data_IF_079412140115
#
_entry.id   IF_079412140115
#
_cell.length_a   1.000
_cell.length_b   1.000
_cell.length_c   1.000
_cell.angle_alpha   90.00
_cell.angle_beta   90.00
_cell.angle_gamma   90.00
#
_symmetry.space_group_name_H-M   'P 1'
#
loop_
_entity.id
_entity.type
_entity.pdbx_description
1 polymer ?
#
# COMPACT_ATOMS: atom_id res chain seq x y z
N UNK A 1 -49.06 -42.19 16.25
CA UNK A 1 -49.07 -40.83 17.19
C UNK A 1 -47.52 -41.19 18.08
N UNK A 2 -46.42 -40.53 17.25
CA UNK A 2 -45.26 -40.26 17.55
C UNK A 2 -44.57 -38.69 17.78
N UNK A 3 -44.47 -37.91 18.74
CA UNK A 3 -44.76 -36.85 18.87
C UNK A 3 -42.86 -36.28 18.58
N UNK A 4 -43.06 -35.34 17.27
CA UNK A 4 -41.79 -34.78 16.33
C UNK A 4 -41.24 -34.50 17.67
N UNK A 5 -39.74 -34.55 17.03
CA UNK A 5 -38.53 -34.18 17.87
C UNK A 5 -38.23 -32.73 16.81
N UNK A 6 -38.59 -31.71 17.95
CA UNK A 6 -38.06 -30.78 17.95
C UNK A 6 -36.47 -30.15 18.04
N UNK A 7 -35.48 -30.55 16.85
CA UNK A 7 -34.21 -30.36 17.30
C UNK A 7 -34.06 -29.16 17.11
N UNK A 8 -33.54 -28.55 18.77
CA UNK A 8 -33.28 -27.24 18.83
C UNK A 8 -31.60 -27.54 18.61
N UNK A 9 -30.90 -26.69 17.53
CA UNK A 9 -29.59 -27.00 17.16
C UNK A 9 -28.87 -25.74 18.30
N UNK A 10 -28.17 -26.72 19.55
CA UNK A 10 -27.45 -26.25 20.94
C UNK A 10 -26.42 -26.00 20.37
N UNK A 11 -26.03 -24.83 19.50
CA UNK A 11 -24.24 -24.69 18.98
C UNK A 11 -23.23 -24.65 20.39
N UNK A 12 -22.75 -26.08 20.22
CA UNK A 12 -21.65 -26.20 21.43
C UNK A 12 -20.76 -24.86 20.98
N UNK A 13 -20.51 -24.54 22.46
CA UNK A 13 -19.71 -23.66 22.57
C UNK A 13 -18.50 -23.97 22.55
N UNK A 14 -17.85 -25.26 22.08
CA UNK A 14 -16.52 -25.74 21.41
C UNK A 14 -16.39 -25.87 20.30
N UNK A 15 -17.66 -25.68 18.94
CA UNK A 15 -17.35 -25.50 17.75
C UNK A 15 -16.86 -24.01 17.20
N UNK A 16 -16.10 -24.15 15.98
CA UNK A 16 -15.58 -23.45 15.27
C UNK A 16 -16.62 -22.55 14.56
N UNK A 17 -17.23 -21.03 14.91
CA UNK A 17 -18.00 -20.11 14.35
C UNK A 17 -17.26 -19.48 13.29
N UNK A 18 -17.71 -19.47 11.72
CA UNK A 18 -16.67 -18.30 11.25
C UNK A 18 -17.19 -17.02 11.33
N UNK A 19 -15.98 -16.02 11.59
CA UNK A 19 -16.86 -15.00 11.59
C UNK A 19 -16.71 -13.55 10.92
N UNK A 20 -15.84 -14.28 9.38
CA UNK A 20 -15.77 -13.20 8.36
C UNK A 20 -15.49 -14.07 6.74
N UNK A 21 -15.79 -13.90 5.85
CA UNK A 21 -15.25 -14.21 4.65
C UNK A 21 -14.74 -13.22 3.89
N UNK A 22 -13.13 -12.77 3.79
CA UNK A 22 -13.02 -11.91 3.55
C UNK A 22 -11.91 -12.31 1.76
N UNK A 23 -11.74 -11.74 1.11
CA UNK A 23 -11.17 -11.70 -0.05
C UNK A 23 -9.99 -11.23 -0.46
N UNK A 24 -8.78 -11.23 -1.21
CA UNK A 24 -7.52 -10.24 -1.31
C UNK A 24 -7.65 -10.41 -2.90
N UNK A 25 -7.05 -9.80 -4.01
CA UNK A 25 -6.44 -9.37 -5.48
C UNK A 25 -5.32 -8.58 -5.29
N UNK A 26 -4.61 -8.99 -6.34
CA UNK A 26 -3.62 -7.99 -6.74
C UNK A 26 -3.88 -7.71 -8.70
N UNK A 27 -3.46 -6.41 -8.44
CA UNK A 27 -3.29 -5.97 -9.95
C UNK A 27 -1.79 -6.14 -10.07
N UNK A 28 -1.21 -6.92 -11.08
CA UNK A 28 0.58 -6.25 -11.33
C UNK A 28 0.25 -5.31 -12.63
N UNK A 29 1.28 -4.35 -11.93
CA UNK A 29 1.15 -2.87 -13.06
C UNK A 29 2.73 -3.62 -14.39
N UNK A 30 2.26 -3.19 -15.56
CA UNK A 30 3.45 -3.87 -16.90
C UNK A 30 4.43 -2.82 -16.72
N UNK A 31 4.85 -1.80 -15.86
CA UNK A 31 5.94 -1.24 -15.63
C UNK A 31 6.06 -0.55 -14.57
N UNK A 32 6.61 -0.26 -13.93
CA UNK A 32 7.10 0.14 -12.27
C UNK A 32 6.46 1.53 -12.41
N UNK A 33 6.20 2.12 -11.38
CA UNK A 33 5.86 3.43 -11.17
C UNK A 33 7.29 3.90 -10.82
N UNK A 34 7.54 5.21 -11.97
CA UNK A 34 8.41 5.94 -12.41
C UNK A 34 9.56 6.50 -11.05
N UNK A 35 8.65 6.91 -10.52
CA UNK A 35 9.23 8.10 -9.38
C UNK A 35 8.13 8.31 -8.11
N UNK A 36 8.96 8.87 -6.97
CA UNK A 36 8.15 8.94 -5.73
C UNK A 36 6.65 9.91 -5.99
N UNK A 37 7.61 10.95 -6.96
CA UNK A 37 6.02 12.26 -7.25
C UNK A 37 4.59 12.07 -7.78
N UNK A 38 5.47 10.62 -8.88
CA UNK A 38 3.98 10.19 -9.74
C UNK A 38 3.50 9.11 -9.15
N UNK A 39 3.97 8.47 -7.74
CA UNK A 39 3.24 7.65 -6.65
C UNK A 39 2.42 8.20 -5.38
N UNK A 40 3.03 9.35 -5.54
CA UNK A 40 2.09 10.06 -3.90
C UNK A 40 1.07 11.05 -5.12
N UNK A 41 1.07 11.32 -6.13
CA UNK A 41 0.22 11.90 -6.84
C UNK A 41 -1.06 11.40 -7.02
N UNK A 42 -1.20 9.94 -7.19
CA UNK A 42 -1.79 8.80 -7.56
C UNK A 42 -2.87 8.63 -5.99
N UNK A 43 -1.83 8.73 -4.74
CA UNK A 43 -2.39 8.25 -3.39
C UNK A 43 -3.33 9.83 -3.17
N UNK A 44 -2.63 11.07 -3.51
CA UNK A 44 -3.36 12.07 -3.40
C UNK A 44 -4.50 12.40 -4.15
N UNK A 45 -4.74 11.99 -5.51
CA UNK A 45 -5.32 12.27 -6.41
C UNK A 45 -6.47 10.96 -5.57
N UNK A 46 -6.53 9.80 -4.75
CA UNK A 46 -7.56 9.43 -5.01
C UNK A 46 -8.21 9.47 -3.19
N UNK A 47 -7.54 10.08 -2.35
CA UNK A 47 -8.01 10.86 -1.27
C UNK A 47 -8.92 11.97 -1.23
N UNK A 48 -8.20 12.93 -2.10
CA UNK A 48 -9.40 14.03 -2.61
C UNK A 48 -10.01 13.49 -3.36
N UNK A 49 -10.22 12.81 -4.28
CA UNK A 49 -11.37 12.71 -5.18
C UNK A 49 -12.42 11.22 -4.53
N UNK A 50 -12.16 10.78 -3.99
CA UNK A 50 -12.85 9.40 -3.23
C UNK A 50 -13.31 8.81 -4.55
N UNK A 51 -12.85 8.43 -5.44
CA UNK A 51 -12.97 7.64 -6.52
C UNK A 51 -14.15 6.35 -6.81
N UNK A 52 -13.59 5.50 -5.40
CA UNK A 52 -14.36 4.58 -4.80
C UNK A 52 -15.78 4.71 -3.93
N UNK A 53 -16.35 5.61 -3.49
CA UNK A 53 -17.48 6.24 -2.95
C UNK A 53 -17.08 5.96 -1.89
N UNK A 54 -15.83 5.64 -0.81
CA UNK A 54 -16.24 5.54 0.45
C UNK A 54 -16.87 6.53 0.98
N UNK A 55 -17.32 6.06 2.50
CA UNK A 55 -18.07 7.08 3.26
C UNK A 55 -17.47 7.31 4.67
N UNK A 56 -17.75 8.60 5.33
CA UNK A 56 -17.19 8.79 6.40
C UNK A 56 -18.36 7.80 7.47
N UNK A 57 -17.32 7.63 8.47
CA UNK A 57 -17.37 6.82 9.80
C UNK A 57 -17.02 6.92 10.95
N UNK A 58 -17.88 6.65 12.22
CA UNK A 58 -17.36 6.78 13.42
C UNK A 58 -16.55 5.73 14.03
N UNK A 59 -15.49 5.50 14.65
CA UNK A 59 -14.68 4.41 15.38
C UNK A 59 -14.22 4.99 16.35
N UNK A 60 -14.16 4.67 17.65
CA UNK A 60 -13.58 5.07 18.89
C UNK A 60 -14.03 6.69 19.42
N UNK A 61 -14.88 6.42 18.86
CA UNK A 61 -15.85 7.90 19.33
C UNK A 61 -15.29 9.67 18.03
N UNK A 62 -14.51 9.12 17.02
CA UNK A 62 -13.43 9.95 16.28
C UNK A 62 -14.23 9.66 15.04
N UNK A 63 -14.45 10.81 14.09
CA UNK A 63 -14.68 10.55 12.67
C UNK A 63 -13.68 10.49 11.96
N UNK A 64 -13.52 9.15 11.03
CA UNK A 64 -12.58 9.13 10.28
C UNK A 64 -13.09 8.91 9.05
N UNK A 65 -12.34 10.23 7.87
CA UNK A 65 -12.86 10.10 6.16
C UNK A 65 -13.55 8.85 5.19
N UNK A 66 -13.83 8.37 4.64
CA UNK A 66 -13.97 7.47 3.78
C UNK A 66 -12.75 6.60 3.64
N UNK A 67 -11.84 7.69 3.08
CA UNK A 67 -10.77 7.13 2.54
C UNK A 67 -9.20 8.06 3.19
N UNK A 68 -8.72 7.04 3.78
CA UNK A 68 -7.27 7.97 4.40
C UNK A 68 -6.21 7.05 4.25
N UNK A 69 -4.86 7.45 4.66
CA UNK A 69 -3.85 6.76 5.18
C UNK A 69 -3.89 5.65 5.59
N UNK A 70 -3.33 4.54 5.86
CA UNK A 70 -3.47 3.87 7.20
C UNK A 70 -1.82 3.83 7.44
N UNK A 71 -0.86 3.15 6.54
CA UNK A 71 0.57 2.87 6.63
C UNK A 71 1.40 3.38 5.05
N UNK A 72 2.60 3.95 5.58
CA UNK A 72 3.14 4.19 4.50
C UNK A 72 4.66 3.38 4.48
N UNK A 73 5.67 3.85 3.82
CA UNK A 73 7.05 3.56 4.00
C UNK A 73 7.76 3.61 2.57
N UNK A 74 8.45 4.73 2.39
CA UNK A 74 9.54 4.95 0.96
C UNK A 74 10.81 4.74 1.59
N UNK A 75 11.62 3.42 0.83
CA UNK A 75 13.13 3.38 0.82
C UNK A 75 13.70 3.82 -0.39
N UNK A 76 14.54 4.91 -0.07
CA UNK A 76 15.62 5.14 -0.81
C UNK A 76 17.14 4.52 -1.29
N UNK A 77 17.41 4.13 -2.22
CA UNK A 77 18.83 3.18 -2.53
C UNK A 77 19.89 3.82 -3.26
N UNK A 78 20.82 4.03 -2.31
CA UNK A 78 21.89 4.56 -2.99
C UNK A 78 23.25 3.43 -3.55
N UNK A 79 23.36 3.79 -4.25
CA UNK A 79 25.13 2.87 -4.71
C UNK A 79 26.09 3.45 -4.72
N UNK A 80 27.15 2.50 -4.23
CA UNK A 80 28.28 3.11 -4.31
C UNK A 80 29.79 2.56 -5.16
N UNK A 81 30.01 3.54 -6.19
CA UNK A 81 30.35 2.87 -7.73
C UNK A 81 32.26 3.32 -7.51
N UNK A 82 32.56 2.34 -7.90
CA UNK A 82 34.50 2.75 -8.42
C UNK A 82 34.41 3.08 -9.61
N UNK A 83 35.56 3.63 -9.44
CA UNK A 83 36.15 4.33 -11.01
C UNK A 83 35.70 4.00 -12.30
N UNK A 84 35.22 2.58 -12.25
CA UNK A 84 35.30 1.58 -12.98
C UNK A 84 33.31 1.55 -13.88
N UNK A 85 32.92 1.99 -12.55
CA UNK A 85 31.37 2.09 -12.40
C UNK A 85 30.81 0.74 -12.20
N UNK A 86 31.32 0.00 -11.36
CA UNK A 86 31.10 -1.79 -10.41
C UNK A 86 30.61 -1.04 -9.40
N UNK A 87 29.07 -1.40 -8.60
CA UNK A 87 28.96 -1.54 -7.96
C UNK A 87 29.49 -2.07 -6.13
N UNK A 88 30.37 -1.36 -6.03
CA UNK A 88 31.23 -1.85 -4.45
C UNK A 88 30.40 -1.66 -3.21
N UNK A 89 29.31 -0.89 -3.11
CA UNK A 89 28.63 -0.96 -2.07
C UNK A 89 27.30 -0.33 -1.90
N UNK A 90 26.68 -0.44 -1.14
CA UNK A 90 25.08 0.19 -1.50
C UNK A 90 24.47 0.13 0.33
N UNK A 91 24.06 1.60 0.29
CA UNK A 91 23.19 2.09 1.41
C UNK A 91 21.53 2.08 1.42
N UNK A 92 20.47 1.98 2.11
CA UNK A 92 19.36 2.46 1.90
C UNK A 92 18.73 3.15 3.23
N UNK A 93 17.37 4.07 2.83
CA UNK A 93 17.34 4.28 4.20
C UNK A 93 15.55 4.72 3.86
N UNK A 94 14.62 3.81 5.29
CA UNK A 94 13.79 4.04 4.92
C UNK A 94 12.90 5.17 6.27
N UNK A 95 12.54 6.28 4.93
CA UNK A 95 11.35 6.98 5.25
C UNK A 95 9.99 7.02 5.85
N UNK A 96 9.30 7.84 6.60
CA UNK A 96 7.85 7.25 6.87
C UNK A 96 6.98 8.29 5.70
N UNK A 97 7.36 9.45 5.16
CA UNK A 97 6.52 9.39 4.54
C UNK A 97 7.99 10.21 3.14
N UNK A 98 7.19 10.88 2.21
CA UNK A 98 7.51 11.92 0.84
C UNK A 98 8.93 13.01 1.18
N UNK A 99 8.84 13.37 2.14
CA UNK A 99 9.77 14.79 2.47
C UNK A 99 10.15 13.64 3.28
N UNK A 100 9.96 13.03 4.23
CA UNK A 100 11.58 12.49 4.76
C UNK A 100 12.49 11.32 3.61
N UNK A 101 11.62 11.17 2.83
CA UNK A 101 12.54 10.55 1.46
C UNK A 101 13.15 11.56 0.48
N UNK A 102 12.59 12.49 1.04
CA UNK A 102 13.78 13.60 -0.26
C UNK A 102 14.97 13.41 0.35
N UNK A 103 14.42 13.71 1.76
CA UNK A 103 15.40 14.43 2.65
C UNK A 103 16.42 13.42 2.71
N UNK A 104 16.18 12.23 3.27
CA UNK A 104 17.42 11.00 3.44
C UNK A 104 18.04 10.85 1.42
N UNK A 105 17.40 10.60 0.76
CA UNK A 105 17.96 11.02 -0.64
C UNK A 105 18.85 11.62 -0.67
N UNK A 106 19.02 12.88 -0.28
CA UNK A 106 19.57 14.08 -0.61
C UNK A 106 21.07 13.93 0.34
N UNK A 107 20.58 13.72 1.73
CA UNK A 107 21.44 13.22 2.68
C UNK A 107 22.68 11.97 2.21
N UNK A 108 22.15 10.97 2.05
CA UNK A 108 22.58 9.75 1.25
C UNK A 108 23.76 9.94 0.53
N UNK A 109 23.21 10.69 -0.57
CA UNK A 109 24.23 11.16 -1.84
C UNK A 109 24.92 12.35 -1.61
N UNK A 110 25.49 12.56 -0.65
CA UNK A 110 26.11 13.68 -0.34
C UNK A 110 27.13 13.16 0.88
N UNK A 111 26.85 12.17 1.44
CA UNK A 111 27.41 11.81 2.58
C UNK A 111 29.04 11.41 2.27
N UNK A 112 29.87 12.42 2.74
CA UNK A 112 31.60 11.76 1.89
C UNK A 112 32.12 10.84 3.28
N UNK A 113 31.42 10.69 4.42
CA UNK A 113 31.91 9.53 5.37
C UNK A 113 31.49 8.18 5.14
N UNK A 114 30.37 8.11 4.45
CA UNK A 114 29.42 6.55 3.68
C UNK A 114 30.76 6.25 2.14
N UNK A 115 30.81 7.68 1.09
CA UNK A 115 31.55 7.28 0.22
C UNK A 115 33.09 6.49 1.02
N UNK A 116 33.45 7.37 1.64
CA UNK A 116 35.14 7.10 2.10
C UNK A 116 35.00 5.59 2.94
N UNK A 117 34.03 5.09 4.00
CA UNK A 117 34.00 4.13 3.82
C UNK A 117 33.26 2.79 2.82
N UNK A 118 33.01 2.64 1.57
CA UNK A 118 32.42 2.32 0.86
C UNK A 118 33.56 2.21 -0.33
N UNK A 119 34.22 3.52 -0.15
CA UNK A 119 35.30 2.88 -1.02
C UNK A 119 34.60 3.80 -3.29
N UNK A 120 34.10 4.19 -2.62
CA UNK A 120 33.35 4.53 -4.46
C UNK A 120 32.81 6.03 -4.23
N UNK A 121 32.26 6.35 -5.33
CA UNK A 121 31.32 7.61 -5.49
C UNK A 121 29.71 7.66 -4.97
N UNK A 122 29.22 8.24 -4.68
CA UNK A 122 27.54 7.73 -4.28
C UNK A 122 26.50 8.41 -5.69
N UNK A 123 26.12 7.61 -5.93
CA UNK A 123 25.15 6.93 -7.27
C UNK A 123 23.59 6.69 -6.85
N UNK A 124 22.84 7.64 -7.23
CA UNK A 124 20.88 7.39 -6.75
C UNK A 124 20.83 5.73 -7.52
N UNK A 125 20.27 5.24 -7.09
CA UNK A 125 19.66 3.95 -7.56
C UNK A 125 17.54 3.95 -7.62
N UNK A 126 17.12 5.06 -8.39
CA UNK A 126 15.91 5.30 -8.40
C UNK A 126 15.13 3.94 -8.55
N UNK A 127 15.64 3.16 -9.66
CA UNK A 127 15.30 1.83 -10.25
C UNK A 127 14.89 0.89 -8.88
N UNK A 128 15.95 0.85 -8.03
CA UNK A 128 15.70 -0.14 -6.95
C UNK A 128 14.95 0.54 -5.74
N UNK A 129 14.52 2.05 -5.79
CA UNK A 129 13.50 2.80 -4.44
C UNK A 129 12.25 1.54 -4.35
N UNK A 130 11.65 1.87 -3.08
CA UNK A 130 10.78 1.01 -3.11
C UNK A 130 9.33 1.62 -2.23
N UNK A 131 8.40 2.09 -2.72
CA UNK A 131 7.63 2.52 -2.60
C UNK A 131 6.35 1.39 -1.58
N UNK A 132 5.76 1.81 -0.66
CA UNK A 132 4.59 1.55 -0.26
C UNK A 132 3.42 2.33 0.93
N UNK A 133 2.00 2.24 0.08
CA UNK A 133 1.15 2.97 0.49
C UNK A 133 -0.08 2.17 0.83
N UNK A 134 -0.63 2.10 1.65
CA UNK A 134 -2.14 1.74 1.96
C UNK A 134 -2.82 2.61 2.98
N UNK A 135 -4.55 2.62 2.03
CA UNK A 135 -5.37 3.07 1.90
C UNK A 135 -6.59 2.22 3.36
N UNK A 136 -7.15 3.09 3.69
CA UNK A 136 -8.40 2.12 4.54
C UNK A 136 -9.08 2.75 3.58
N UNK A 137 -10.31 1.67 3.57
CA UNK A 137 -11.81 2.48 2.78
C UNK A 137 -12.54 2.05 3.59
N UNK A 138 -13.75 2.90 3.91
CA UNK A 138 -14.30 2.70 4.07
C UNK A 138 -15.88 2.77 3.42
N UNK A 139 -16.03 1.42 3.00
CA UNK A 139 -17.22 1.52 1.74
C UNK A 139 -18.65 1.96 1.94
N UNK A 140 -19.89 2.56 1.37
CA UNK A 140 -21.16 2.43 1.75
C UNK A 140 -22.14 1.30 2.45
N UNK A 141 -21.33 0.35 1.96
CA UNK A 141 -21.96 -1.23 2.40
C UNK A 141 -21.59 -1.30 4.15
N UNK A 142 -20.96 -0.66 4.83
CA UNK A 142 -20.02 -0.28 5.99
C UNK A 142 -19.12 -1.73 5.99
N UNK A 143 -18.65 -1.99 4.67
CA UNK A 143 -16.82 -2.69 5.13
C UNK A 143 -16.11 -1.94 5.16
N UNK A 144 -14.88 -2.28 5.79
CA UNK A 144 -13.26 -1.91 5.09
C UNK A 144 -12.47 -2.25 4.80
N UNK A 145 -12.08 -1.79 3.97
CA UNK A 145 -11.41 -2.46 3.17
C UNK A 145 -10.19 -2.07 3.01
N UNK A 146 -8.88 -2.14 2.70
CA UNK A 146 -7.66 -1.95 2.14
C UNK A 146 -6.72 -2.17 0.94
N UNK A 147 -6.63 -0.76 0.09
CA UNK A 147 -5.86 -0.58 -1.09
C UNK A 147 -4.67 -0.55 -0.45
N UNK A 148 -3.61 -1.08 -1.36
CA UNK A 148 -2.18 -0.91 -0.63
C UNK A 148 -1.39 -0.85 -2.27
N UNK A 149 -0.83 0.21 -2.18
CA UNK A 149 0.21 0.71 -3.45
C UNK A 149 1.63 0.11 -3.48
N UNK A 150 2.24 -0.45 -4.36
CA UNK A 150 3.28 -0.47 -4.45
C UNK A 150 3.92 0.14 -5.91
N UNK A 151 5.10 0.18 -6.10
CA UNK A 151 5.66 0.55 -7.25
C UNK A 151 5.26 -0.35 -8.75
N UNK A 152 5.39 -1.50 -8.62
CA UNK A 152 4.42 -2.74 -9.25
C UNK A 152 3.49 -3.47 -8.99
N UNK A 153 2.53 -3.06 -8.33
CA UNK A 153 1.18 -3.78 -7.59
C UNK A 153 0.34 -2.65 -7.29
N UNK A 154 -1.05 -2.97 -7.62
CA UNK A 154 -2.12 -2.41 -6.71
C UNK A 154 -2.49 -3.89 -5.58
N UNK A 155 -2.90 -3.59 -4.69
CA UNK A 155 -3.57 -4.76 -3.93
C UNK A 155 -4.79 -4.35 -3.01
N UNK A 156 -6.06 -5.43 -3.30
CA UNK A 156 -6.71 -4.84 -2.14
C UNK A 156 -7.01 -6.14 -1.34
N UNK A 157 -7.56 -6.07 -0.21
CA UNK A 157 -7.72 -7.14 1.02
C UNK A 157 -8.83 -6.53 1.81
N UNK A 158 -8.75 -7.51 2.49
CA UNK A 158 -10.18 -7.70 3.54
C UNK A 158 -11.68 -7.14 3.07
N UNK A 159 -11.79 -6.76 1.36
CA UNK A 159 -13.21 -6.58 0.90
C UNK A 159 -13.83 -8.15 0.86
N UNK A 160 -14.98 -8.34 1.16
CA UNK A 160 -16.19 -9.07 0.94
C UNK A 160 -17.12 -9.25 -0.38
N UNK A 161 -17.59 -7.89 -0.60
CA UNK A 161 -18.48 -7.54 -1.77
C UNK A 161 -17.42 -7.10 -3.06
N UNK A 162 -17.89 -8.56 -4.20
CA UNK A 162 -17.34 -7.90 -5.56
C UNK A 162 -17.58 -6.87 -6.40
N UNK A 163 -18.19 -6.26 -5.61
CA UNK A 163 -18.47 -4.88 -6.30
C UNK A 163 -17.66 -3.69 -5.74
N UNK A 164 -16.69 -4.09 -4.72
CA UNK A 164 -15.37 -3.32 -4.28
C UNK A 164 -14.38 -3.43 -5.17
N UNK A 165 -13.90 -4.99 -5.45
CA UNK A 165 -13.11 -5.10 -6.73
C UNK A 165 -13.30 -4.40 -7.73
N UNK A 166 -14.34 -4.74 -8.23
CA UNK A 166 -14.74 -4.07 -9.80
C UNK A 166 -14.70 -2.63 -9.68
N UNK A 167 -15.19 -1.70 -8.26
CA UNK A 167 -15.06 -0.52 -8.70
C UNK A 167 -13.77 -0.18 -9.04
N UNK A 168 -12.60 -0.70 -8.03
CA UNK A 168 -11.60 -0.27 -7.97
C UNK A 168 -10.63 -0.70 -9.07
N UNK A 169 -10.82 -2.32 -9.67
CA UNK A 169 -10.45 -2.22 -10.97
C UNK A 169 -10.95 -1.09 -12.50
N UNK A 170 -12.44 -0.78 -12.18
CA UNK A 170 -12.17 0.39 -13.24
C UNK A 170 -11.54 1.64 -13.29
N UNK A 171 -11.44 1.46 -11.93
CA UNK A 171 -10.41 3.48 -11.38
C UNK A 171 -9.10 2.84 -11.69
N UNK A 172 -8.97 1.66 -11.42
CA UNK A 172 -7.38 1.33 -12.23
C UNK A 172 -7.27 1.14 -13.35
N UNK A 173 -8.03 0.87 -13.93
CA UNK A 173 -7.88 1.21 -15.73
C UNK A 173 -7.82 2.34 -16.11
N UNK A 174 -8.78 3.64 -15.56
CA UNK A 174 -8.16 5.03 -15.87
C UNK A 174 -6.90 5.86 -15.60
N UNK A 175 -6.24 5.30 -14.51
CA UNK A 175 -4.91 5.66 -14.35
C UNK A 175 -3.86 5.31 -14.86
N UNK A 176 -3.08 6.32 -15.75
CA UNK A 176 -2.55 6.06 -17.01
C UNK A 176 -1.03 5.59 -16.41
N UNK A 177 -1.05 6.02 -15.07
CA UNK A 177 0.42 5.47 -14.00
C UNK A 177 0.44 3.65 -13.98
N UNK A 178 -1.31 3.02 -14.05
CA UNK A 178 -1.27 1.36 -13.77
C UNK A 178 -1.11 0.74 -14.58
N UNK A 179 -1.13 1.06 -16.27
CA UNK A 179 -1.38 0.81 -16.94
C UNK A 179 0.09 0.69 -18.39
#
# INVERSE_FOLDING_TARGET
MHPGACWQEYQTMADFVETSNTKTAVRQIPAAIADIATFEGIIADVIATNPWGCVEYVQGGSTHPGVERNRQSYTVRVNYEDGEGSVVGSVSAKAPDMSGFNAAATELAANAALEAAMGGDAVRNPDADAFSCQLKCHDANGETYYVTFARESVRITSYEDDAILATVETWADGVAALN
#
